data_IF_261702934468
#
_entry.id   IF_261702934468
#
_cell.length_a   1.000
_cell.length_b   1.000
_cell.length_c   1.000
_cell.angle_alpha   90.00
_cell.angle_beta   90.00
_cell.angle_gamma   90.00
#
_symmetry.space_group_name_H-M   'P 1'
#
loop_
_entity.id
_entity.type
_entity.pdbx_description
1 polymer ?
#
# COMPACT_ATOMS: atom_id res chain seq x y z
N UNK A 1 7.33 -34.72 -57.09
CA UNK A 1 6.64 -34.24 -56.48
C UNK A 1 6.37 -33.73 -55.20
N UNK A 2 6.73 -33.38 -54.60
CA UNK A 2 6.74 -31.84 -53.58
C UNK A 2 5.57 -31.64 -53.42
N UNK A 3 4.43 -31.39 -52.68
CA UNK A 3 4.10 -30.24 -51.94
C UNK A 3 3.86 -30.12 -50.47
N UNK A 4 5.13 -29.33 -49.97
CA UNK A 4 4.86 -28.61 -48.40
C UNK A 4 3.77 -27.89 -48.22
N UNK A 5 2.69 -27.90 -47.49
CA UNK A 5 1.87 -26.79 -46.45
C UNK A 5 2.07 -26.41 -45.26
N UNK A 6 3.14 -25.32 -45.21
CA UNK A 6 2.99 -24.75 -43.72
C UNK A 6 2.00 -24.24 -43.39
N UNK A 7 1.53 -24.03 -41.67
CA UNK A 7 0.69 -23.09 -41.60
C UNK A 7 -0.49 -23.72 -40.37
N UNK A 8 0.31 -23.81 -39.19
CA UNK A 8 -0.73 -23.27 -37.91
C UNK A 8 0.14 -22.71 -36.89
N UNK A 9 1.05 -21.60 -37.37
CA UNK A 9 1.19 -20.25 -36.25
C UNK A 9 -0.01 -19.76 -35.76
N UNK A 10 -0.47 -19.47 -35.13
CA UNK A 10 -1.25 -18.23 -34.10
C UNK A 10 -1.82 -19.29 -33.38
N UNK A 11 -1.96 -19.22 -32.44
CA UNK A 11 -2.71 -18.62 -30.95
C UNK A 11 -1.73 -18.65 -29.47
N UNK A 12 -0.69 -17.96 -30.20
CA UNK A 12 -0.09 -17.06 -28.88
C UNK A 12 -0.69 -15.41 -28.84
N UNK A 13 -2.19 -16.06 -27.47
CA UNK A 13 -2.27 -14.63 -27.29
C UNK A 13 -1.17 -14.79 -25.66
N UNK A 14 -0.23 -13.97 -26.92
CA UNK A 14 0.08 -12.85 -25.64
C UNK A 14 -0.59 -11.95 -25.28
N UNK A 15 -0.89 -12.47 -23.65
CA UNK A 15 -1.22 -11.67 -23.13
C UNK A 15 -0.24 -10.61 -22.67
N UNK A 16 0.22 -9.74 -23.36
CA UNK A 16 1.40 -8.71 -22.96
C UNK A 16 0.52 -8.44 -21.21
N UNK A 17 1.67 -9.11 -20.48
CA UNK A 17 2.26 -8.92 -18.87
C UNK A 17 2.48 -7.67 -19.23
N UNK A 18 1.75 -6.76 -19.03
CA UNK A 18 1.83 -4.88 -18.73
C UNK A 18 1.95 -5.04 -17.25
N UNK A 19 3.56 -4.47 -16.79
CA UNK A 19 4.15 -4.96 -15.47
C UNK A 19 3.80 -3.40 -14.95
N UNK A 20 3.30 -3.34 -13.82
CA UNK A 20 2.50 -2.62 -13.00
C UNK A 20 3.69 -1.57 -12.87
N UNK A 21 3.79 -0.33 -13.06
CA UNK A 21 4.45 0.52 -13.05
C UNK A 21 4.92 0.44 -11.43
N UNK A 22 6.47 0.68 -10.98
CA UNK A 22 6.39 0.87 -9.68
C UNK A 22 6.32 1.71 -8.81
N UNK A 23 6.23 1.75 -7.37
CA UNK A 23 6.42 2.83 -6.44
C UNK A 23 7.53 3.68 -6.82
N UNK A 24 7.05 5.30 -6.80
CA UNK A 24 7.85 6.25 -6.69
C UNK A 24 8.09 7.35 -5.96
N UNK A 25 9.30 8.19 -6.47
CA UNK A 25 9.49 9.30 -5.33
C UNK A 25 7.79 10.05 -5.52
N UNK A 26 7.21 10.31 -6.43
CA UNK A 26 6.38 11.12 -6.84
C UNK A 26 5.10 10.40 -6.01
N UNK A 27 4.92 9.26 -5.57
CA UNK A 27 3.97 8.21 -5.19
C UNK A 27 4.05 8.89 -3.42
N UNK A 28 5.27 8.90 -2.79
CA UNK A 28 5.73 8.94 -1.89
C UNK A 28 5.30 10.57 -0.77
N UNK A 29 5.30 11.12 -2.03
CA UNK A 29 5.32 12.96 -2.00
C UNK A 29 3.72 13.10 -1.57
N UNK A 30 2.69 12.20 -3.25
CA UNK A 30 1.76 12.25 -2.75
C UNK A 30 0.71 11.87 -1.45
N UNK A 31 1.16 10.65 -0.64
CA UNK A 31 0.88 10.02 -0.21
C UNK A 31 1.26 10.68 1.56
N UNK A 32 2.44 11.03 1.74
CA UNK A 32 3.15 11.84 2.72
C UNK A 32 2.39 13.09 2.53
N UNK A 33 2.12 14.05 1.75
CA UNK A 33 1.16 15.01 1.67
C UNK A 33 0.20 14.94 2.11
N UNK A 34 -0.88 14.44 1.98
CA UNK A 34 -1.78 13.78 2.16
C UNK A 34 -2.00 13.03 3.71
N UNK A 35 -1.47 12.56 4.10
CA UNK A 35 -0.71 11.70 5.76
C UNK A 35 -0.41 13.10 6.56
N UNK A 36 0.40 13.81 6.25
CA UNK A 36 1.03 14.90 6.74
C UNK A 36 -0.14 16.07 7.33
N UNK A 37 -1.53 16.11 6.88
CA UNK A 37 -2.55 16.45 6.70
C UNK A 37 -3.94 16.69 8.44
N UNK A 38 -3.46 14.73 8.64
CA UNK A 38 -4.18 13.98 9.58
C UNK A 38 -3.49 13.74 10.86
N UNK A 39 -2.48 12.93 10.51
CA UNK A 39 -1.26 12.59 11.26
C UNK A 39 -0.16 13.23 11.12
N UNK A 40 0.73 14.39 11.32
CA UNK A 40 1.85 15.35 10.93
C UNK A 40 3.10 14.32 11.61
N UNK A 41 2.63 13.61 12.66
CA UNK A 41 3.76 13.32 13.47
C UNK A 41 4.39 11.65 12.92
N UNK A 42 3.17 11.44 12.04
CA UNK A 42 3.90 10.11 11.25
C UNK A 42 4.73 9.99 10.36
N UNK A 43 5.45 8.54 9.50
CA UNK A 43 6.47 9.09 8.84
C UNK A 43 5.66 7.85 7.51
N UNK A 44 6.13 8.91 6.13
CA UNK A 44 6.07 7.75 5.20
C UNK A 44 7.28 7.60 4.13
N UNK A 45 7.42 6.14 4.04
CA UNK A 45 8.54 6.16 3.64
C UNK A 45 8.83 4.91 2.46
N UNK A 46 9.73 5.00 1.65
CA UNK A 46 9.33 4.12 0.23
C UNK A 46 10.87 3.52 0.59
N UNK A 47 10.21 2.35 0.65
CA UNK A 47 10.82 1.22 1.10
C UNK A 47 11.39 0.12 -0.06
N UNK A 48 12.29 -0.87 -0.36
CA UNK A 48 12.41 -2.03 -1.28
C UNK A 48 14.26 -1.94 -1.79
N UNK A 49 14.04 -2.84 -2.12
CA UNK A 49 16.02 -3.30 -2.57
C UNK A 49 15.83 -2.61 -4.28
N UNK A 50 14.96 -3.04 -4.60
CA UNK A 50 14.76 -2.80 -6.33
C UNK A 50 13.37 -2.10 -6.91
N UNK A 51 13.37 -1.27 -7.60
CA UNK A 51 12.27 -0.43 -8.21
C UNK A 51 10.87 -1.68 -8.06
N UNK A 52 11.03 -2.80 -8.37
CA UNK A 52 9.88 -3.77 -8.46
C UNK A 52 9.56 -4.59 -7.11
N UNK A 53 10.18 -4.04 -6.48
CA UNK A 53 9.90 -4.65 -4.44
C UNK A 53 9.52 -3.06 -4.23
N UNK A 54 9.30 -1.92 -4.71
CA UNK A 54 9.31 -0.98 -4.12
C UNK A 54 8.09 -0.64 -3.33
N UNK A 55 7.88 -0.49 -2.08
CA UNK A 55 6.77 0.25 -1.13
C UNK A 55 6.74 1.09 -0.65
N UNK A 56 5.47 1.42 -0.12
CA UNK A 56 5.28 2.98 0.78
C UNK A 56 4.64 2.71 2.24
N UNK A 57 5.56 2.64 3.28
CA UNK A 57 5.44 2.41 4.54
C UNK A 57 5.34 3.33 5.13
N UNK A 58 3.78 3.40 6.03
CA UNK A 58 3.09 4.52 6.46
C UNK A 58 3.65 4.05 8.27
N UNK A 59 3.95 4.76 9.45
CA UNK A 59 4.61 4.92 10.79
C UNK A 59 4.36 5.55 11.43
N UNK A 60 3.60 5.07 12.38
CA UNK A 60 3.08 5.69 13.68
C UNK A 60 4.31 6.37 14.04
N UNK A 61 3.94 7.51 14.51
CA UNK A 61 5.33 8.57 15.36
C UNK A 61 6.07 7.36 16.35
N UNK A 62 7.96 7.78 16.36
CA UNK A 62 8.66 6.77 16.73
C UNK A 62 8.51 4.81 16.71
N UNK A 63 7.48 4.81 15.54
CA UNK A 63 6.87 2.86 15.15
C UNK A 63 6.85 2.90 16.28
N UNK A 64 5.56 2.87 17.08
CA UNK A 64 5.26 2.64 18.17
C UNK A 64 3.69 2.46 17.97
N UNK A 65 3.83 0.60 18.16
CA UNK A 65 2.15 0.11 17.87
C UNK A 65 1.65 0.65 18.79
N UNK A 66 1.53 1.15 20.04
CA UNK A 66 0.71 1.48 20.99
C UNK A 66 -0.07 3.06 20.37
N UNK A 67 0.26 3.53 19.67
CA UNK A 67 0.24 4.82 19.25
C UNK A 67 -1.03 4.59 17.63
N UNK A 68 -0.49 3.48 16.97
CA UNK A 68 -1.22 3.02 16.09
C UNK A 68 -0.34 2.21 15.07
N UNK A 69 -1.50 1.38 14.42
CA UNK A 69 -0.91 0.74 13.36
C UNK A 69 0.26 0.68 12.24
N UNK A 70 0.77 0.14 11.70
CA UNK A 70 2.05 0.93 10.53
C UNK A 70 1.03 0.27 9.63
N UNK A 71 1.22 1.02 8.41
CA UNK A 71 0.66 0.55 6.78
C UNK A 71 1.59 0.37 6.04
N UNK A 72 1.27 -0.56 4.89
CA UNK A 72 1.95 -1.11 3.82
C UNK A 72 1.28 -0.86 2.50
N UNK A 73 1.61 0.02 2.02
CA UNK A 73 1.45 0.15 0.08
C UNK A 73 2.47 -0.71 -0.69
N UNK A 74 1.58 -1.85 -0.75
CA UNK A 74 2.85 -2.36 -2.21
C UNK A 74 1.66 -2.41 -3.74
N UNK A 75 2.60 -1.99 -4.75
CA UNK A 75 1.72 -1.96 -6.40
C UNK A 75 1.74 -3.50 -6.61
N UNK A 76 0.41 -4.36 -7.16
CA UNK A 76 0.41 -4.93 -7.63
C UNK A 76 -0.13 -5.02 -9.12
N UNK A 77 -0.71 -6.32 -9.64
CA UNK A 77 -0.88 -6.33 -11.13
C UNK A 77 -1.96 -5.23 -11.43
N UNK A 78 -2.52 -5.43 -10.95
CA UNK A 78 -4.42 -4.85 -10.82
C UNK A 78 -4.48 -3.25 -10.00
N UNK A 79 -3.39 -2.82 -8.99
CA UNK A 79 -4.05 -1.63 -8.10
C UNK A 79 -2.47 -1.74 -7.23
N UNK A 80 -2.98 -1.06 -6.09
CA UNK A 80 -2.08 -1.03 -5.05
C UNK A 80 -3.14 -2.20 -3.72
N UNK A 81 -2.06 -2.87 -2.99
CA UNK A 81 -2.78 -3.40 -1.97
C UNK A 81 -2.17 -2.51 -1.15
N UNK A 82 -3.01 -2.92 0.26
CA UNK A 82 -2.90 -1.97 1.53
C UNK A 82 -2.63 -2.91 2.72
N UNK A 83 -2.26 -3.33 3.22
CA UNK A 83 -1.97 -3.96 4.28
C UNK A 83 -1.94 -2.95 5.78
N UNK A 84 -2.32 -3.58 6.83
CA UNK A 84 -2.04 -2.85 7.96
C UNK A 84 -1.00 -4.15 8.99
N UNK A 85 -0.04 -3.65 9.70
CA UNK A 85 0.10 -4.29 10.53
C UNK A 85 0.53 -3.44 11.92
N UNK A 86 -0.26 -4.43 12.84
CA UNK A 86 -0.43 -4.09 14.74
C UNK A 86 0.46 -4.83 15.28
N UNK A 87 1.43 -4.37 16.18
CA UNK A 87 2.01 -5.75 16.46
C UNK A 87 2.17 -6.89 15.87
N UNK A 88 2.11 -8.19 16.38
CA UNK A 88 2.47 -9.33 15.61
C UNK A 88 1.14 -9.72 14.54
N UNK A 89 0.33 -8.66 14.49
CA UNK A 89 -0.67 -9.10 13.64
C UNK A 89 -0.59 -8.61 12.29
N UNK A 90 -0.91 -9.18 11.16
CA UNK A 90 -1.11 -8.46 10.12
C UNK A 90 -2.18 -8.71 9.46
N UNK A 91 -2.91 -7.48 8.75
CA UNK A 91 -4.26 -7.81 8.34
C UNK A 91 -4.42 -7.08 6.71
N UNK A 92 -4.41 -7.77 6.23
CA UNK A 92 -5.13 -7.07 4.65
C UNK A 92 -6.15 -6.18 4.82
N UNK A 93 -5.95 -4.88 4.24
CA UNK A 93 -6.96 -3.74 4.31
C UNK A 93 -7.95 -3.82 3.17
N UNK A 94 -6.93 -4.03 1.75
CA UNK A 94 -7.60 -4.68 0.23
C UNK A 94 -6.90 -4.71 -0.42
N UNK A 95 -7.56 -4.29 -1.75
CA UNK A 95 -6.61 -3.92 -3.23
C UNK A 95 -7.34 -3.08 -3.90
N UNK A 96 -6.93 -1.46 -3.98
CA UNK A 96 -7.35 -0.13 -4.72
C UNK A 96 -6.83 0.06 -6.19
N UNK A 97 -7.65 0.34 -6.97
CA UNK A 97 -7.30 1.26 -8.53
C UNK A 97 -6.27 1.97 -8.13
N UNK A 98 -6.46 2.98 -7.47
CA UNK A 98 -6.20 4.14 -7.26
C UNK A 98 -5.20 4.48 -5.78
N UNK A 99 -4.04 5.73 -6.24
CA UNK A 99 -3.57 5.98 -5.00
C UNK A 99 -4.34 6.49 -4.33
N UNK A 100 -5.68 7.45 -4.90
CA UNK A 100 -6.43 8.36 -4.24
C UNK A 100 -7.41 7.73 -3.51
N UNK A 101 -7.73 6.25 -4.26
CA UNK A 101 -8.61 5.39 -2.93
C UNK A 101 -7.99 4.70 -1.75
N UNK A 102 -6.49 4.88 -1.71
CA UNK A 102 -5.81 4.22 -0.98
C UNK A 102 -5.86 5.37 0.57
N UNK A 103 -5.35 6.21 -0.16
CA UNK A 103 -5.00 7.86 0.61
C UNK A 103 -6.59 8.19 1.64
N UNK A 104 -7.65 7.91 0.81
CA UNK A 104 -9.09 8.07 1.50
C UNK A 104 -8.86 7.11 2.40
N UNK A 105 -9.08 5.73 2.15
CA UNK A 105 -8.98 4.61 3.15
C UNK A 105 -7.86 4.96 4.06
N UNK A 106 -6.58 4.92 3.82
CA UNK A 106 -5.98 5.63 4.84
C UNK A 106 -6.52 6.27 6.32
N UNK A 107 -6.93 7.85 5.46
CA UNK A 107 -8.00 8.70 6.21
C UNK A 107 -8.61 8.18 6.88
N UNK A 108 -9.58 7.23 6.85
CA UNK A 108 -10.66 6.86 7.60
C UNK A 108 -10.31 5.69 8.66
N UNK A 109 -8.95 5.47 8.81
CA UNK A 109 -8.55 4.34 9.47
C UNK A 109 -7.90 4.86 10.17
N UNK A 110 -6.84 5.82 9.90
CA UNK A 110 -6.32 7.07 11.07
C UNK A 110 -7.17 7.89 11.35
N UNK A 111 -8.29 8.45 11.32
CA UNK A 111 -9.34 9.13 11.80
C UNK A 111 -10.12 8.10 13.24
N UNK A 112 -9.97 7.26 12.66
CA UNK A 112 -10.48 6.04 13.73
C UNK A 112 -9.68 5.77 15.16
N UNK A 113 -8.38 5.43 14.70
CA UNK A 113 -7.73 5.18 15.01
C UNK A 113 -7.13 6.25 16.50
N UNK A 114 -6.78 7.22 16.45
CA UNK A 114 -6.73 8.67 16.78
C UNK A 114 -8.33 9.04 17.47
N UNK A 115 -9.22 8.77 17.57
CA UNK A 115 -10.25 8.87 18.05
C UNK A 115 -10.70 7.75 19.01
N UNK A 116 -10.22 6.65 18.82
CA UNK A 116 -10.04 5.85 19.72
C UNK A 116 -9.44 5.61 21.18
N UNK A 117 -7.89 6.97 20.55
CA UNK A 117 -6.67 6.09 21.59
C UNK A 117 -6.57 7.14 23.03
N UNK A 118 -8.16 7.69 23.32
CA UNK A 118 -8.19 7.63 25.06
C UNK A 118 -8.99 6.59 25.66
N UNK A 119 -8.47 5.80 26.03
CA UNK A 119 -8.65 4.98 27.05
C UNK A 119 -8.62 6.17 28.76
N UNK A 120 -9.51 6.94 29.03
CA UNK A 120 -9.37 7.34 30.71
C UNK A 120 -8.78 6.09 31.23
N UNK A 121 -7.90 6.07 31.53
CA UNK A 121 -7.57 5.27 32.57
C UNK A 121 -8.06 5.68 34.00
N UNK A 122 -9.46 5.40 34.48
CA UNK A 122 -10.00 5.69 35.90
C UNK A 122 -9.27 4.46 36.68
N UNK A 123 -8.53 5.61 37.20
CA UNK A 123 -7.55 5.40 38.55
C UNK A 123 -8.49 4.77 39.69
N UNK A 124 -9.13 4.03 39.94
CA UNK A 124 -9.80 3.58 40.93
C UNK A 124 -8.44 3.20 42.59
N UNK A 125 -9.15 4.52 43.35
CA UNK A 125 -8.22 4.69 44.49
C UNK A 125 -8.71 3.74 45.39
#
# INVERSE_FOLDING_TARGET
MSTRRPGDLIKLNSAIAVRPQPLCESDLATVRHAIASIAPDWSVELEGACADEATLVLLPADGDDAIGPSFIISREADGFRVDQIHWDSLTEIGVFSSLSDVVATLRLRLAFCLSSGLPTSVTLH
#
